data_IF_944788284087
#
_entry.id   IF_944788284087
#
_cell.length_a   1.000
_cell.length_b   1.000
_cell.length_c   1.000
_cell.angle_alpha   90.00
_cell.angle_beta   90.00
_cell.angle_gamma   90.00
#
_symmetry.space_group_name_H-M   'P 1'
#
loop_
_entity.id
_entity.type
_entity.pdbx_description
1 polymer ?
#
# COMPACT_ATOMS: atom_id res chain seq x y z
N UNK A 1 36.77 10.82 -13.67
CA UNK A 1 35.67 11.24 -13.14
C UNK A 1 36.28 11.66 -11.83
N UNK A 2 36.27 12.81 -11.45
CA UNK A 2 36.23 13.00 -9.95
C UNK A 2 35.13 12.72 -9.12
N UNK A 3 35.01 11.46 -8.39
CA UNK A 3 34.59 10.73 -7.07
C UNK A 3 34.00 11.30 -6.14
N UNK A 4 34.26 12.77 -6.14
CA UNK A 4 34.48 13.88 -4.79
C UNK A 4 33.46 15.44 -5.26
N UNK A 5 33.25 15.08 -6.69
CA UNK A 5 32.23 16.20 -7.62
C UNK A 5 31.32 16.67 -6.57
N UNK A 6 30.16 17.66 -5.90
CA UNK A 6 29.38 17.97 -5.64
C UNK A 6 27.60 17.23 -6.36
N UNK A 7 27.92 16.92 -7.45
CA UNK A 7 26.82 16.26 -8.29
C UNK A 7 26.65 14.78 -7.83
N UNK A 8 28.19 14.12 -7.18
CA UNK A 8 27.83 12.71 -6.38
C UNK A 8 27.96 12.79 -5.42
N UNK A 9 27.98 13.80 -4.45
CA UNK A 9 26.74 13.86 -3.18
C UNK A 9 25.53 14.13 -3.14
N UNK A 10 25.38 14.98 -4.31
CA UNK A 10 23.66 14.77 -4.24
C UNK A 10 23.15 13.28 -4.94
N UNK A 11 23.82 12.99 -5.55
CA UNK A 11 23.59 11.32 -6.33
C UNK A 11 23.50 10.32 -5.33
N UNK A 12 24.65 10.06 -4.25
CA UNK A 12 24.64 9.42 -3.25
C UNK A 12 23.28 9.81 -1.87
N UNK A 13 23.11 10.88 -2.02
CA UNK A 13 21.85 11.60 -0.92
C UNK A 13 20.65 11.22 -1.66
N UNK A 14 20.38 10.84 -2.39
CA UNK A 14 19.38 10.71 -3.83
C UNK A 14 18.88 9.28 -3.39
N UNK A 15 20.17 8.49 -3.53
CA UNK A 15 20.12 6.66 -3.00
C UNK A 15 19.39 6.10 -1.66
N UNK A 16 20.57 7.11 -0.88
CA UNK A 16 20.03 7.32 0.55
C UNK A 16 18.16 7.41 0.94
N UNK A 17 18.36 8.53 0.42
CA UNK A 17 16.94 8.92 0.84
C UNK A 17 15.59 8.02 0.19
N UNK A 18 16.13 7.30 -1.52
CA UNK A 18 15.50 6.17 -2.08
C UNK A 18 15.35 5.00 -1.45
N UNK A 19 16.24 4.65 -0.62
CA UNK A 19 16.60 3.37 0.15
C UNK A 19 15.47 3.20 1.27
N UNK A 20 15.42 4.78 2.13
CA UNK A 20 14.79 4.74 3.06
C UNK A 20 13.48 5.39 2.72
N UNK A 21 12.85 5.56 1.67
CA UNK A 21 11.63 5.58 1.34
C UNK A 21 10.96 3.99 1.06
N UNK A 22 11.16 3.16 0.43
CA UNK A 22 10.92 1.71 0.47
C UNK A 22 11.11 1.34 1.91
N UNK A 23 11.75 2.09 2.68
CA UNK A 23 11.63 1.18 4.06
C UNK A 23 10.48 1.32 5.03
N UNK A 24 9.61 2.96 4.58
CA UNK A 24 8.73 3.73 5.03
C UNK A 24 7.56 2.48 4.90
N UNK A 25 7.09 2.36 6.12
CA UNK A 25 5.36 1.61 6.45
C UNK A 25 4.12 2.34 5.80
N UNK A 26 4.27 3.70 5.92
CA UNK A 26 3.22 4.84 6.01
C UNK A 26 3.23 4.98 4.48
N UNK A 27 2.16 4.88 3.83
CA UNK A 27 2.42 5.22 2.21
C UNK A 27 2.58 6.49 1.61
N UNK A 28 2.13 7.51 2.83
CA UNK A 28 2.14 8.78 2.48
C UNK A 28 3.69 9.08 2.32
N UNK A 29 4.24 8.57 3.22
CA UNK A 29 5.87 9.08 3.90
C UNK A 29 6.48 8.65 2.05
N UNK A 30 6.14 7.20 2.02
CA UNK A 30 6.74 6.36 1.14
C UNK A 30 6.72 7.31 -0.32
N UNK A 31 5.57 8.36 -0.81
CA UNK A 31 5.34 8.81 -1.55
C UNK A 31 6.22 9.71 -1.83
N UNK A 32 5.86 10.88 -0.65
CA UNK A 32 7.00 11.64 0.05
C UNK A 32 8.75 11.80 -0.29
N UNK A 33 8.95 11.03 0.51
CA UNK A 33 10.63 10.32 0.48
C UNK A 33 11.19 10.24 -1.33
N UNK A 34 10.33 9.36 -2.02
CA UNK A 34 10.06 8.89 -3.81
C UNK A 34 9.97 10.05 -4.21
N UNK A 35 9.23 11.51 -3.96
CA UNK A 35 9.44 12.52 -4.92
C UNK A 35 10.58 13.42 -4.14
N UNK A 36 10.94 13.57 -3.15
CA UNK A 36 12.16 14.01 -2.68
C UNK A 36 13.41 13.03 -3.09
N UNK A 37 13.31 11.70 -3.35
CA UNK A 37 14.82 10.85 -4.58
C UNK A 37 14.52 11.49 -5.48
N UNK A 38 13.49 12.00 -6.21
CA UNK A 38 13.01 12.21 -7.40
C UNK A 38 14.35 13.67 -7.71
N UNK A 39 13.47 14.84 -6.95
CA UNK A 39 14.24 15.81 -6.86
C UNK A 39 15.71 15.96 -7.22
N UNK A 40 15.93 15.24 -6.01
CA UNK A 40 17.57 15.04 -5.93
C UNK A 40 18.46 14.52 -6.93
N UNK A 41 17.64 13.45 -7.40
CA UNK A 41 18.56 12.92 -8.83
C UNK A 41 18.13 14.00 -9.89
N UNK A 42 16.99 14.55 -9.97
CA UNK A 42 16.83 15.44 -11.09
C UNK A 42 18.24 16.76 -10.82
N UNK A 43 18.60 17.31 -9.71
CA UNK A 43 19.29 17.92 -9.25
C UNK A 43 20.52 17.53 -9.90
N UNK A 44 20.97 16.13 -9.06
CA UNK A 44 22.33 15.42 -9.79
C UNK A 44 22.63 15.41 -11.20
N UNK A 45 21.53 15.23 -11.94
CA UNK A 45 21.67 15.00 -13.38
C UNK A 45 21.83 16.75 -14.01
N UNK A 46 21.27 17.31 -13.90
CA UNK A 46 21.27 18.94 -14.07
C UNK A 46 22.66 19.55 -13.96
N UNK A 47 23.11 18.74 -12.57
CA UNK A 47 24.95 19.62 -12.15
C UNK A 47 25.57 18.55 -12.91
N UNK A 48 24.98 17.72 -13.26
CA UNK A 48 26.39 16.59 -14.63
C UNK A 48 26.02 17.13 -15.70
N UNK A 49 25.51 18.09 -16.05
CA UNK A 49 25.18 18.53 -17.51
C UNK A 49 23.70 17.70 -18.20
N UNK A 50 22.84 16.88 -17.98
CA UNK A 50 22.09 15.88 -18.70
C UNK A 50 20.47 16.25 -18.57
N UNK A 51 20.78 17.25 -19.06
CA UNK A 51 18.90 17.80 -19.27
C UNK A 51 18.14 16.49 -19.64
N UNK A 52 18.09 15.72 -20.30
CA UNK A 52 17.35 14.96 -20.41
C UNK A 52 16.73 13.71 -19.10
N UNK A 53 17.83 13.18 -18.62
CA UNK A 53 17.28 12.33 -17.35
C UNK A 53 16.86 13.47 -16.18
N UNK A 54 17.86 15.17 -16.16
CA UNK A 54 17.33 15.62 -14.89
C UNK A 54 15.49 16.06 -15.29
N UNK A 55 15.08 16.28 -16.56
CA UNK A 55 13.29 16.57 -16.89
C UNK A 55 13.17 15.26 -16.02
N UNK A 56 13.41 13.96 -16.79
CA UNK A 56 12.73 12.76 -17.07
C UNK A 56 12.45 12.60 -15.40
N UNK A 57 13.08 12.78 -14.26
CA UNK A 57 13.10 12.54 -12.73
C UNK A 57 12.65 13.26 -12.51
N UNK A 58 12.39 14.84 -13.09
CA UNK A 58 11.92 15.82 -12.36
C UNK A 58 10.19 15.31 -12.71
N UNK A 59 10.08 15.02 -13.27
CA UNK A 59 8.46 14.72 -13.78
C UNK A 59 8.08 13.23 -12.94
N UNK A 60 8.83 12.30 -12.97
CA UNK A 60 8.37 11.45 -12.15
C UNK A 60 8.58 11.96 -10.37
N UNK A 61 9.27 12.84 -9.99
CA UNK A 61 8.87 13.80 -8.71
C UNK A 61 7.94 14.14 -8.79
N UNK A 62 7.44 14.95 -9.74
CA UNK A 62 6.22 16.03 -9.80
C UNK A 62 5.10 14.63 -9.79
N UNK A 63 5.02 13.71 -10.28
CA UNK A 63 3.80 12.56 -9.98
C UNK A 63 3.98 11.92 -9.01
N UNK A 64 5.14 12.05 -7.88
CA UNK A 64 4.86 11.56 -6.57
C UNK A 64 4.57 12.40 -5.89
N UNK A 65 4.83 13.48 -5.76
CA UNK A 65 3.96 14.60 -5.04
C UNK A 65 2.37 14.69 -5.51
N UNK A 66 2.12 14.67 -6.42
CA UNK A 66 1.15 14.48 -6.96
C UNK A 66 -0.20 13.77 -6.68
N UNK A 67 0.75 12.70 -6.28
CA UNK A 67 0.02 10.93 -5.84
C UNK A 67 -0.25 10.87 -4.51
N UNK A 68 0.30 11.98 -3.25
CA UNK A 68 0.23 12.43 -2.23
C UNK A 68 -1.10 13.13 -1.71
N UNK A 69 -1.43 14.80 -2.75
CA UNK A 69 -2.38 15.20 -2.56
C UNK A 69 -3.54 14.40 -3.35
N UNK A 70 -3.63 14.24 -4.36
CA UNK A 70 -4.39 14.04 -5.39
C UNK A 70 -4.18 12.52 -6.45
N UNK A 71 -5.06 11.45 -5.49
CA UNK A 71 -5.43 10.35 -6.03
C UNK A 71 -6.71 9.92 -6.93
N UNK A 72 -6.89 10.55 -7.75
CA UNK A 72 -7.58 10.35 -8.76
C UNK A 72 -7.06 9.30 -9.93
N UNK A 73 -8.25 8.56 -10.27
CA UNK A 73 -8.11 7.90 -11.37
C UNK A 73 -7.49 7.83 -12.79
N UNK A 74 -8.10 9.35 -12.84
CA UNK A 74 -7.82 10.55 -14.32
C UNK A 74 -6.62 11.01 -14.30
N UNK A 75 -5.78 11.09 -12.78
CA UNK A 75 -4.25 11.88 -12.93
C UNK A 75 -3.56 10.28 -13.10
N UNK A 76 -4.15 9.33 -12.12
CA UNK A 76 -3.44 7.39 -12.99
C UNK A 76 -3.37 7.78 -14.37
N UNK A 77 -4.12 7.70 -15.07
CA UNK A 77 -4.65 7.75 -16.57
C UNK A 77 -3.49 8.69 -17.06
N UNK A 78 -3.76 10.01 -17.02
CA UNK A 78 -2.55 10.94 -17.40
C UNK A 78 -1.23 10.41 -17.80
N UNK A 79 -0.57 10.42 -16.21
CA UNK A 79 0.53 9.63 -16.51
C UNK A 79 1.14 8.39 -17.08
N UNK A 80 0.22 7.67 -16.54
CA UNK A 80 0.43 6.08 -17.35
C UNK A 80 -0.31 6.33 -18.89
N UNK A 81 -1.00 7.46 -19.86
CA UNK A 81 -0.64 7.66 -21.02
C UNK A 81 0.57 8.73 -21.32
N UNK A 82 0.97 9.59 -20.75
CA UNK A 82 2.30 10.37 -20.83
C UNK A 82 3.91 9.04 -21.07
N UNK A 83 3.65 8.07 -20.18
CA UNK A 83 4.50 6.84 -19.77
C UNK A 83 4.58 5.74 -21.10
N UNK A 84 3.58 5.75 -21.88
CA UNK A 84 3.36 4.90 -22.83
C UNK A 84 3.57 6.03 -24.15
N UNK A 85 3.05 6.93 -24.15
CA UNK A 85 3.26 7.90 -25.70
C UNK A 85 4.85 8.20 -25.55
N UNK A 86 5.61 8.61 -24.43
CA UNK A 86 6.77 8.46 -24.49
C UNK A 86 7.24 7.27 -25.10
N UNK A 87 7.19 6.02 -23.98
CA UNK A 87 8.20 5.13 -24.23
C UNK A 87 7.52 4.40 -25.53
N UNK A 88 6.78 4.54 -25.98
CA UNK A 88 5.85 4.30 -27.75
C UNK A 88 6.87 4.95 -28.74
N UNK A 89 7.16 6.33 -28.56
CA UNK A 89 8.07 7.49 -29.13
C UNK A 89 9.49 7.10 -29.39
N UNK A 90 9.94 6.19 -27.89
CA UNK A 90 11.89 5.77 -27.86
C UNK A 90 11.84 4.56 -28.09
N UNK A 91 10.78 3.72 -27.81
CA UNK A 91 10.42 2.23 -28.41
C UNK A 91 11.36 2.07 -29.94
N UNK A 92 12.34 2.09 -30.18
CA UNK A 92 13.01 1.23 -31.30
C UNK A 92 13.37 0.09 -31.50
N UNK A 93 12.85 -1.00 -29.75
CA UNK A 93 13.28 -2.38 -29.86
C UNK A 93 11.90 -2.66 -28.90
N UNK A 94 11.94 -4.00 -28.28
CA UNK A 94 11.02 -4.93 -27.96
C UNK A 94 11.71 -4.39 -26.43
N UNK A 95 13.03 -4.66 -26.09
CA UNK A 95 13.33 -4.47 -24.96
C UNK A 95 12.90 -3.41 -24.10
N UNK A 96 12.56 -2.22 -24.66
CA UNK A 96 11.97 -0.92 -24.49
C UNK A 96 10.63 -1.48 -23.68
N UNK A 97 9.48 -2.28 -23.93
CA UNK A 97 8.51 -2.45 -23.35
C UNK A 97 8.52 -3.18 -21.65
N UNK A 98 9.76 -3.16 -21.36
CA UNK A 98 9.62 -3.96 -20.10
C UNK A 98 9.43 -2.98 -19.11
N UNK A 99 10.78 -1.49 -19.19
CA UNK A 99 10.86 -0.55 -18.29
C UNK A 99 9.27 -0.16 -18.60
N UNK A 100 8.45 0.30 -19.95
CA UNK A 100 7.29 1.02 -19.51
C UNK A 100 6.39 0.23 -19.30
N UNK A 101 6.18 -1.14 -19.03
CA UNK A 101 5.47 -1.75 -18.60
C UNK A 101 5.57 -1.68 -16.41
N UNK A 102 6.87 -1.60 -16.30
CA UNK A 102 7.21 -1.15 -14.97
C UNK A 102 6.52 0.00 -14.53
N UNK A 103 7.17 1.42 -15.35
CA UNK A 103 6.85 2.45 -14.76
C UNK A 103 4.97 2.70 -14.78
N UNK A 104 4.01 2.10 -15.80
CA UNK A 104 2.68 2.01 -15.88
C UNK A 104 2.59 1.28 -14.50
N UNK A 105 3.11 0.14 -14.30
CA UNK A 105 2.78 -0.48 -13.00
C UNK A 105 2.91 0.62 -11.76
N UNK A 106 4.08 1.12 -11.70
CA UNK A 106 4.79 1.82 -10.46
C UNK A 106 3.43 3.16 -10.54
N UNK A 107 3.17 3.82 -10.93
CA UNK A 107 1.90 4.59 -11.55
C UNK A 107 0.82 4.23 -10.74
N UNK A 108 0.13 3.07 -11.08
CA UNK A 108 -0.96 2.27 -10.83
C UNK A 108 -0.46 2.34 -9.32
N UNK A 109 0.64 1.90 -8.96
CA UNK A 109 0.85 1.59 -7.35
C UNK A 109 0.08 2.97 -6.73
N UNK A 110 0.81 3.93 -7.28
CA UNK A 110 1.30 4.97 -6.37
C UNK A 110 -0.28 5.81 -6.01
N UNK A 111 -0.77 5.91 -7.13
CA UNK A 111 -2.35 6.47 -7.38
C UNK A 111 -3.75 5.59 -7.22
N UNK A 112 -3.72 4.05 -7.42
CA UNK A 112 -4.66 3.83 -7.02
C UNK A 112 -4.49 2.59 -5.69
N UNK A 113 -3.60 2.13 -5.60
CA UNK A 113 -3.58 1.30 -4.58
C UNK A 113 -3.10 1.91 -3.00
N UNK A 114 -3.08 1.08 -1.93
CA UNK A 114 -2.80 0.85 -0.77
C UNK A 114 -2.45 -0.39 0.14
N UNK A 115 -1.66 0.03 0.97
CA UNK A 115 -0.72 -0.57 1.85
C UNK A 115 0.14 -1.68 1.05
N UNK A 116 -0.74 -3.08 1.56
CA UNK A 116 0.44 -4.35 0.63
C UNK A 116 0.05 -4.63 -0.37
N UNK A 117 -1.07 -4.20 -1.11
CA UNK A 117 -1.13 -4.33 -2.66
C UNK A 117 -0.52 -3.55 -3.51
N UNK A 118 -0.39 -2.25 -3.14
CA UNK A 118 0.82 -0.92 -3.28
C UNK A 118 1.73 -1.44 -3.56
N UNK A 119 2.31 -1.68 -1.97
CA UNK A 119 4.00 -3.08 -2.06
C UNK A 119 4.39 -3.51 -3.25
N UNK A 120 3.26 -5.09 -3.88
CA UNK A 120 3.20 -5.69 -4.21
C UNK A 120 3.36 -5.31 -5.81
N UNK A 121 2.44 -4.23 -6.05
CA UNK A 121 2.72 -3.68 -7.63
C UNK A 121 3.99 -2.96 -7.96
N UNK A 122 4.43 -2.29 -7.02
CA UNK A 122 5.88 -1.60 -6.89
C UNK A 122 7.09 -2.66 -6.93
N UNK A 123 6.65 -3.42 -6.33
CA UNK A 123 7.93 -4.35 -6.02
C UNK A 123 7.64 -5.27 -7.98
N UNK A 124 6.88 -5.15 -8.67
CA UNK A 124 6.63 -6.05 -9.90
C UNK A 124 7.19 -4.79 -10.87
N UNK A 125 7.05 -3.33 -10.59
CA UNK A 125 7.61 -2.27 -11.26
C UNK A 125 9.23 -2.36 -11.02
N UNK A 126 9.73 -2.52 -10.06
CA UNK A 126 10.61 -2.93 -9.77
C UNK A 126 11.56 -3.99 -10.39
N UNK A 127 10.94 -5.02 -10.67
CA UNK A 127 11.35 -6.38 -11.50
C UNK A 127 11.89 -5.99 -12.58
N UNK A 128 10.66 -5.07 -13.22
CA UNK A 128 10.54 -4.89 -14.34
C UNK A 128 12.04 -4.04 -15.12
N UNK A 129 12.06 -2.76 -14.23
CA UNK A 129 12.97 -1.98 -14.04
C UNK A 129 14.57 -2.67 -13.65
N UNK A 130 14.72 -3.57 -12.88
CA UNK A 130 15.79 -4.60 -12.85
C UNK A 130 16.37 -4.90 -14.14
N UNK A 131 15.47 -5.48 -14.23
CA UNK A 131 15.31 -6.67 -15.63
C UNK A 131 16.19 -5.45 -16.90
N UNK A 132 15.35 -4.58 -16.92
CA UNK A 132 15.86 -3.88 -17.84
C UNK A 132 17.42 -3.32 -17.88
N UNK A 133 17.46 -2.55 -16.66
CA UNK A 133 19.15 -2.46 -16.33
C UNK A 133 19.82 -3.32 -16.15
N UNK A 134 19.85 -4.88 -16.02
CA UNK A 134 20.58 -5.48 -16.28
C UNK A 134 20.58 -6.01 -18.08
N UNK A 135 19.90 -5.85 -18.44
CA UNK A 135 19.64 -6.00 -19.99
C UNK A 135 20.46 -4.73 -20.50
N UNK A 136 20.27 -3.65 -20.19
CA UNK A 136 21.14 -2.82 -20.69
C UNK A 136 22.61 -2.62 -20.14
N UNK A 137 23.15 -3.71 -19.14
CA UNK A 137 24.37 -3.48 -18.41
C UNK A 137 24.27 -2.35 -17.93
N UNK A 138 23.32 -1.74 -17.31
CA UNK A 138 23.68 -0.44 -16.09
C UNK A 138 23.92 -0.99 -14.64
N UNK A 139 25.08 -1.29 -14.42
CA UNK A 139 25.41 -1.14 -12.97
C UNK A 139 24.89 -0.60 -11.92
N UNK A 140 24.93 0.53 -11.96
CA UNK A 140 24.02 1.73 -11.20
C UNK A 140 23.11 1.56 -10.74
N UNK A 141 22.16 1.74 -12.17
CA UNK A 141 20.72 0.92 -12.25
C UNK A 141 20.14 -0.85 -11.54
N UNK A 142 20.90 -1.25 -12.35
CA UNK A 142 20.90 -2.77 -11.19
C UNK A 142 20.96 -2.86 -9.32
N UNK A 143 22.03 -1.89 -9.09
CA UNK A 143 22.30 -1.73 -7.61
C UNK A 143 21.17 -1.00 -7.06
N UNK A 144 20.51 -0.36 -7.74
CA UNK A 144 19.64 0.48 -7.28
C UNK A 144 18.62 -0.20 -7.13
N UNK A 145 18.17 -0.67 -8.10
CA UNK A 145 16.79 -1.58 -8.14
C UNK A 145 16.61 -2.66 -7.50
N UNK A 146 18.04 -3.18 -7.02
CA UNK A 146 18.19 -4.53 -6.42
C UNK A 146 17.73 -3.81 -4.96
N UNK A 147 18.80 -2.97 -4.57
CA UNK A 147 18.33 -2.23 -3.46
C UNK A 147 16.67 -2.14 -2.92
N UNK A 148 16.19 -1.71 -3.94
CA UNK A 148 15.03 -1.53 -3.52
C UNK A 148 13.76 -2.38 -4.08
N UNK A 149 14.37 -3.37 -4.25
CA UNK A 149 13.85 -5.05 -4.34
C UNK A 149 13.43 -5.72 -3.04
N UNK A 150 14.79 -5.87 -2.74
CA UNK A 150 15.35 -6.01 -1.70
C UNK A 150 14.44 -5.49 -0.07
N UNK A 151 14.45 -4.04 -0.28
CA UNK A 151 14.17 -3.22 1.12
C UNK A 151 12.56 -3.64 0.83
N UNK A 152 11.78 -3.00 -0.15
CA UNK A 152 10.52 -3.42 -0.62
C UNK A 152 10.08 -4.75 -0.16
N UNK A 153 10.54 -5.72 -0.18
CA UNK A 153 10.29 -7.18 0.01
C UNK A 153 10.05 -7.35 1.43
N UNK A 154 11.31 -6.92 2.19
CA UNK A 154 11.67 -6.94 3.89
C UNK A 154 10.30 -6.26 4.32
N UNK A 155 10.08 -5.01 3.88
CA UNK A 155 9.03 -4.56 4.29
C UNK A 155 7.25 -4.66 4.08
N UNK A 156 7.14 -5.71 2.82
CA UNK A 156 6.16 -6.52 2.30
C UNK A 156 5.96 -7.72 3.55
N UNK A 157 6.97 -8.18 3.57
CA UNK A 157 6.71 -9.56 4.30
C UNK A 157 6.23 -9.03 6.17
N UNK A 158 7.17 -8.20 6.37
CA UNK A 158 7.04 -7.10 7.60
C UNK A 158 5.62 -6.54 7.88
N UNK A 159 4.90 -5.98 7.01
CA UNK A 159 3.26 -6.07 7.29
C UNK A 159 2.42 -6.90 6.80
N UNK A 160 2.86 -8.31 5.91
CA UNK A 160 2.12 -9.71 5.63
C UNK A 160 1.92 -10.22 7.33
N UNK A 161 3.19 -10.59 7.94
CA UNK A 161 3.14 -11.01 9.13
C UNK A 161 2.16 -9.86 9.89
N UNK A 162 2.15 -8.45 10.32
CA UNK A 162 1.50 -8.27 11.35
C UNK A 162 -0.43 -8.35 10.87
N UNK A 163 -0.49 -8.36 9.25
CA UNK A 163 -2.20 -8.16 9.14
C UNK A 163 -2.41 -9.92 9.25
N UNK A 164 -1.56 -10.57 9.54
CA UNK A 164 -1.91 -12.02 9.73
C UNK A 164 -2.01 -12.60 11.42
N UNK A 165 -1.20 -12.00 11.82
CA UNK A 165 -1.22 -11.77 13.35
C UNK A 165 -2.37 -10.69 14.22
N UNK A 166 -2.74 -9.82 13.24
CA UNK A 166 -4.04 -9.02 13.47
C UNK A 166 -5.18 -9.94 13.21
N UNK A 167 -5.16 -10.84 12.18
CA UNK A 167 -6.51 -11.18 12.14
C UNK A 167 -6.62 -12.51 12.28
N UNK A 168 -5.46 -13.11 13.13
CA UNK A 168 -5.65 -14.36 13.98
C UNK A 168 -6.46 -13.97 15.21
N UNK A 169 -5.44 -12.64 15.76
CA UNK A 169 -6.10 -12.07 17.12
C UNK A 169 -7.76 -11.85 17.12
N UNK A 170 -8.25 -10.99 16.06
CA UNK A 170 -9.66 -11.36 15.89
C UNK A 170 -10.16 -12.27 15.80
N UNK A 171 -9.71 -13.57 15.08
CA UNK A 171 -10.36 -14.90 15.15
C UNK A 171 -10.73 -15.57 16.69
N UNK A 172 -9.47 -15.46 16.91
CA UNK A 172 -9.43 -15.88 18.87
C UNK A 172 -10.59 -14.48 19.48
N UNK A 173 -10.38 -13.65 19.76
CA UNK A 173 -11.58 -12.81 20.06
C UNK A 173 -12.74 -13.29 19.61
N UNK A 174 -13.60 -13.37 18.76
CA UNK A 174 -14.67 -13.53 17.77
C UNK A 174 -15.14 -14.92 18.58
N UNK A 175 -14.11 -15.98 18.40
CA UNK A 175 -14.16 -17.17 19.28
C UNK A 175 -14.37 -17.68 20.58
N UNK A 176 -13.67 -16.67 21.14
CA UNK A 176 -14.29 -16.69 22.50
C UNK A 176 -15.54 -15.65 23.00
N UNK A 177 -15.86 -14.72 22.04
CA UNK A 177 -17.21 -13.94 22.22
C UNK A 177 -19.03 -14.24 22.44
N UNK A 178 -18.55 -15.73 21.07
CA UNK A 178 -19.94 -16.73 21.28
C UNK A 178 -20.07 -17.49 22.68
N UNK A 179 -21.27 -17.53 23.07
CA UNK A 179 -21.22 -17.62 24.94
C UNK A 179 -21.29 -18.55 25.07
N UNK A 180 -20.71 -18.60 26.63
CA UNK A 180 -21.62 -19.55 28.06
C UNK A 180 -23.24 -19.51 28.03
N UNK A 181 -23.59 -19.03 27.13
CA UNK A 181 -24.98 -19.63 27.61
C UNK A 181 -25.54 -20.11 27.26
N UNK A 182 -25.21 -21.25 26.88
CA UNK A 182 -26.04 -22.67 26.55
C UNK A 182 -25.91 -24.11 27.82
N UNK A 183 -25.06 -23.62 29.24
CA UNK A 183 -25.21 -24.66 30.25
C UNK A 183 -26.57 -24.75 30.81
N UNK A 184 -27.69 -24.57 30.43
CA UNK A 184 -28.79 -25.06 31.29
C UNK A 184 -28.49 -26.11 32.36
N UNK A 185 -28.71 -25.77 33.27
CA UNK A 185 -28.66 -26.84 34.31
C UNK A 185 -29.69 -27.85 34.23
N UNK A 186 -29.46 -28.71 33.92
CA UNK A 186 -30.40 -29.72 33.66
C UNK A 186 -30.85 -30.39 35.53
N UNK A 187 -31.16 -29.90 36.31
CA UNK A 187 -31.71 -30.10 37.76
C UNK A 187 -33.11 -29.22 38.18
N UNK A 188 -33.49 -30.34 37.90
CA UNK A 188 -34.99 -29.71 38.33
C UNK A 188 -35.73 -31.64 38.00
N UNK A 189 -35.61 -32.16 39.22
CA UNK A 189 -36.50 -33.12 40.20
C UNK A 189 -38.18 -32.78 40.13
N UNK A 190 -39.17 -34.06 39.72
CA UNK A 190 -39.78 -33.83 40.55
C UNK A 190 -40.41 -35.52 41.90
N UNK A 191 -40.57 -35.43 42.83
CA UNK A 191 -41.72 -36.16 42.91
C UNK A 191 -43.30 -36.08 42.85
N UNK A 192 -43.96 -37.29 43.38
CA UNK A 192 -45.43 -37.20 43.09
C UNK A 192 -46.52 -37.24 44.11
N UNK A 193 -47.08 -36.27 43.85
CA UNK A 193 -48.86 -36.18 44.74
C UNK A 193 -48.56 -34.95 45.66
N UNK A 194 -49.36 -34.01 46.16
CA UNK A 194 -50.68 -34.47 45.96
C UNK A 194 -52.20 -33.37 45.33
N UNK A 195 -53.38 -33.48 45.19
CA UNK A 195 -54.64 -33.46 44.74
C UNK A 195 -54.75 -32.23 45.06
N UNK A 196 -56.14 -31.47 44.49
CA UNK A 196 -57.05 -30.46 45.05
C UNK A 196 -56.53 -29.38 45.46
N UNK A 197 -57.51 -27.88 44.97
CA UNK A 197 -58.56 -27.81 44.14
C UNK A 197 -59.14 -26.29 44.41
N UNK A 198 -59.98 -25.97 43.63
CA UNK A 198 -60.81 -24.88 43.57
C UNK A 198 -60.35 -23.52 43.22
N UNK A 199 -60.29 -23.12 42.09
CA UNK A 199 -61.29 -21.66 42.31
C UNK A 199 -61.25 -20.17 41.92
N UNK A 200 -61.09 -19.31 41.48
CA UNK A 200 -62.47 -18.96 40.30
C UNK A 200 -61.90 -17.77 39.86
N UNK A 201 -62.21 -17.08 38.92
CA UNK A 201 -62.80 -15.80 38.41
C UNK A 201 -61.45 -15.11 38.50
N UNK A 202 -61.61 -13.73 38.12
CA UNK A 202 -62.11 -12.91 36.52
C UNK A 202 -61.51 -11.86 36.14
N UNK A 203 -61.31 -11.48 35.52
CA UNK A 203 -61.67 -9.73 34.89
C UNK A 203 -60.08 -9.20 34.98
N UNK A 204 -59.76 -8.23 33.99
CA UNK A 204 -59.96 -7.48 33.04
C UNK A 204 -58.93 -6.52 32.81
N UNK A 205 -59.22 -5.91 31.15
CA UNK A 205 -58.79 -4.23 30.98
C UNK A 205 -57.60 -4.18 30.75
N UNK A 206 -56.70 -4.18 29.47
CA UNK A 206 -56.20 -3.34 28.18
C UNK A 206 -55.71 -1.78 28.84
N UNK A 207 -55.44 -1.31 27.54
CA UNK A 207 -53.92 -0.36 27.83
C UNK A 207 -53.67 1.39 27.49
N UNK A 208 -53.07 1.39 28.55
CA UNK A 208 -52.49 2.68 27.93
C UNK A 208 -50.65 3.54 27.65
N UNK A 209 -50.76 3.54 26.80
CA UNK A 209 -49.48 3.79 25.77
C UNK A 209 -49.17 5.28 25.51
N UNK A 210 -48.57 6.12 26.79
CA UNK A 210 -48.38 7.32 26.70
C UNK A 210 -46.57 7.61 25.93
N UNK A 211 -45.92 8.09 24.85
CA UNK A 211 -46.59 9.60 24.72
C UNK A 211 -45.01 10.32 25.13
N UNK A 212 -43.96 10.67 24.21
CA UNK A 212 -43.12 11.20 24.40
C UNK A 212 -41.89 11.58 22.84
N UNK A 213 -42.21 12.52 22.34
CA UNK A 213 -41.29 13.20 21.90
C UNK A 213 -41.64 14.84 21.49
N UNK A 214 -40.58 15.63 22.97
CA UNK A 214 -40.03 16.57 22.85
C UNK A 214 -38.59 16.82 23.26
#
# INVERSE_FOLDING_TARGET
MEFNSPAQWVGYAALAVGIFAFMQRDDDRLRFFSATMCLLYSLHFALLGNPVASVGTFISAVRSLVAIWWRNRWLAALFVALNVALGGWLATEWRHVIPIVGSVAGTLALFLLQGLRMRLLLLTGTVCWLTNNVLSGSIGGTLLEGTIFITNSTTILRLWWRERDERRLAAQRGATALPASGRRHDGASTPSVPAASASAAVAGATPGREGSAQ
#
